data_IF_593229078467
#
_entry.id   IF_593229078467
#
_cell.length_a   1.000
_cell.length_b   1.000
_cell.length_c   1.000
_cell.angle_alpha   90.00
_cell.angle_beta   90.00
_cell.angle_gamma   90.00
#
_symmetry.space_group_name_H-M   'P 1'
#
loop_
_entity.id
_entity.type
_entity.pdbx_description
1 polymer ?
#
# COMPACT_ATOMS: atom_id res chain seq x y z
N UNK A 1 10.97 -8.40 12.14
CA UNK A 1 10.99 -8.00 10.37
C UNK A 1 10.43 -6.80 10.71
N UNK A 2 9.83 -6.30 11.91
CA UNK A 2 9.37 -4.66 12.30
C UNK A 2 10.67 -3.81 12.28
N UNK A 3 11.46 -3.75 12.89
CA UNK A 3 12.88 -3.18 12.50
C UNK A 3 13.64 -2.38 11.69
N UNK A 4 13.45 -2.73 10.22
CA UNK A 4 13.80 -2.56 8.93
C UNK A 4 13.20 -1.71 8.64
N UNK A 5 11.89 -1.07 8.10
CA UNK A 5 10.82 -0.71 7.99
C UNK A 5 11.15 1.11 8.39
N UNK A 6 11.33 1.09 9.38
CA UNK A 6 11.65 2.44 10.29
C UNK A 6 12.52 3.54 9.45
N UNK A 7 13.86 2.53 9.19
CA UNK A 7 15.15 3.30 8.80
C UNK A 7 14.83 3.89 7.53
N UNK A 8 14.27 3.44 6.54
CA UNK A 8 14.11 4.29 5.67
C UNK A 8 13.23 5.00 5.24
N UNK A 9 12.71 5.51 5.63
CA UNK A 9 11.77 6.62 6.36
C UNK A 9 12.76 7.89 6.54
N UNK A 10 13.85 8.01 7.02
CA UNK A 10 14.29 9.10 7.62
C UNK A 10 15.38 9.42 6.23
N UNK A 11 16.08 9.04 5.29
CA UNK A 11 17.15 9.50 4.27
C UNK A 11 16.29 10.11 3.45
N UNK A 12 15.57 10.50 2.95
CA UNK A 12 14.81 10.94 1.70
C UNK A 12 14.76 12.17 2.13
N UNK A 13 15.96 12.98 2.18
CA UNK A 13 16.40 14.43 1.92
C UNK A 13 17.31 14.44 0.16
N UNK A 14 16.38 14.58 -0.21
CA UNK A 14 17.56 15.23 -1.72
C UNK A 14 16.61 15.26 -2.74
N UNK A 15 16.47 16.91 -3.02
CA UNK A 15 16.02 18.26 -4.17
C UNK A 15 16.59 17.01 -5.51
N UNK A 16 15.61 17.35 -6.55
CA UNK A 16 15.34 17.35 -7.88
C UNK A 16 13.98 17.46 -8.51
N UNK A 17 13.85 19.01 -8.74
CA UNK A 17 12.92 18.64 -9.81
C UNK A 17 13.66 20.63 -10.92
N UNK A 18 14.20 20.46 -11.24
CA UNK A 18 14.87 21.26 -12.73
C UNK A 18 13.42 21.16 -13.24
N UNK A 19 12.34 22.22 -13.35
CA UNK A 19 11.73 22.56 -13.95
C UNK A 19 12.74 23.66 -15.27
N UNK A 20 12.82 22.75 -16.46
CA UNK A 20 13.36 23.76 -17.46
C UNK A 20 11.88 24.71 -17.67
N UNK A 21 12.09 26.04 -18.12
CA UNK A 21 11.05 27.29 -18.54
C UNK A 21 11.70 27.26 -20.11
N UNK A 22 10.62 27.55 -20.10
CA UNK A 22 10.33 28.42 -21.47
C UNK A 22 8.79 29.07 -21.45
N UNK A 23 8.41 30.38 -21.45
CA UNK A 23 8.96 31.85 -22.14
C UNK A 23 7.69 32.59 -21.00
N UNK A 24 7.89 34.36 -21.06
CA UNK A 24 7.33 34.79 -20.03
C UNK A 24 5.90 35.42 -21.12
N UNK A 25 4.87 36.05 -20.50
CA UNK A 25 5.07 37.56 -20.55
C UNK A 25 4.89 38.26 -18.94
N UNK A 26 5.46 39.45 -18.57
CA UNK A 26 5.27 40.05 -17.73
C UNK A 26 4.00 40.33 -17.04
N UNK A 27 3.82 40.01 -16.11
CA UNK A 27 3.22 40.25 -15.08
C UNK A 27 3.01 40.93 -13.40
N UNK A 28 2.93 41.95 -13.00
CA UNK A 28 3.78 43.58 -11.95
C UNK A 28 3.81 42.19 -10.96
N UNK A 29 5.24 43.15 -10.33
CA UNK A 29 5.98 42.49 -8.99
C UNK A 29 4.87 43.15 -7.42
N UNK A 30 3.47 43.21 -7.84
CA UNK A 30 3.22 44.01 -6.21
C UNK A 30 1.98 42.38 -6.25
N UNK A 31 2.23 41.46 -5.77
CA UNK A 31 2.01 40.46 -4.69
C UNK A 31 1.80 38.85 -4.41
N UNK A 32 3.24 38.79 -4.07
CA UNK A 32 3.74 37.66 -3.66
C UNK A 32 3.69 37.54 -2.65
N UNK A 33 2.02 37.65 -1.67
CA UNK A 33 1.34 37.58 -0.61
C UNK A 33 2.00 35.92 0.16
N UNK A 34 3.03 35.78 0.54
CA UNK A 34 3.68 34.91 1.24
C UNK A 34 2.47 34.04 1.62
N UNK A 35 2.11 32.89 1.00
CA UNK A 35 1.42 32.02 1.51
C UNK A 35 1.53 30.94 2.88
N UNK A 36 1.20 31.79 3.33
CA UNK A 36 2.12 31.19 4.92
C UNK A 36 1.59 29.53 5.16
N UNK A 37 2.67 28.97 5.67
CA UNK A 37 2.35 27.93 6.20
C UNK A 37 1.38 27.19 6.51
N UNK A 38 -0.13 26.77 6.32
CA UNK A 38 -1.01 26.30 6.97
C UNK A 38 -0.77 25.59 7.95
N UNK A 39 -1.35 26.25 9.11
CA UNK A 39 -0.55 25.85 10.36
C UNK A 39 -1.38 23.93 10.35
N UNK A 40 -0.45 23.61 10.75
CA UNK A 40 -0.59 21.96 10.65
C UNK A 40 -1.57 21.53 12.23
N UNK A 41 -2.67 21.77 12.43
CA UNK A 41 -3.70 21.28 13.39
C UNK A 41 -2.87 20.03 14.02
N UNK A 42 -2.15 19.76 14.94
CA UNK A 42 -1.89 18.42 15.25
C UNK A 42 -3.02 18.16 15.92
N UNK A 43 -3.91 17.39 15.93
CA UNK A 43 -5.70 16.32 15.86
C UNK A 43 -4.84 15.44 16.72
N UNK A 44 -4.73 15.88 18.10
CA UNK A 44 -4.31 14.55 19.08
C UNK A 44 -5.62 13.51 19.15
N UNK A 45 -5.43 13.01 18.68
CA UNK A 45 -5.98 11.69 18.30
C UNK A 45 -6.14 11.11 19.48
N UNK A 46 -7.03 11.14 20.34
CA UNK A 46 -7.68 10.05 21.41
C UNK A 46 -8.75 9.37 21.15
N UNK A 47 -8.20 8.07 20.17
CA UNK A 47 -8.54 7.00 19.13
C UNK A 47 -8.04 5.65 19.95
N UNK A 48 -9.36 5.09 20.47
CA UNK A 48 -9.16 4.06 21.38
C UNK A 48 -8.08 3.00 20.19
N UNK A 49 -7.90 2.15 20.72
CA UNK A 49 -6.62 0.79 19.52
C UNK A 49 -7.93 0.47 18.86
N UNK A 50 -8.95 0.58 18.96
CA UNK A 50 -10.39 -0.04 17.75
C UNK A 50 -10.60 0.96 16.68
N UNK A 51 -9.76 2.59 16.82
CA UNK A 51 -10.63 3.22 15.82
C UNK A 51 -9.24 3.49 15.02
N UNK A 52 -8.26 2.85 14.97
CA UNK A 52 -7.19 2.87 13.83
C UNK A 52 -7.95 1.51 12.31
N UNK A 53 -8.45 2.78 11.76
CA UNK A 53 -9.25 2.44 10.08
C UNK A 53 -8.10 2.56 9.23
N UNK A 54 -7.94 1.86 8.86
CA UNK A 54 -7.31 1.89 7.26
C UNK A 54 -7.77 2.46 6.31
N UNK A 55 -7.32 3.94 5.41
CA UNK A 55 -7.84 4.20 4.23
C UNK A 55 -8.49 3.43 3.17
N UNK A 56 -9.98 3.48 2.60
CA UNK A 56 -10.77 3.18 1.69
C UNK A 56 -9.64 2.88 0.16
N UNK A 57 -8.54 4.19 -0.26
CA UNK A 57 -7.89 4.21 -1.31
C UNK A 57 -6.36 2.71 -1.04
N UNK A 58 -6.53 2.51 0.70
CA UNK A 58 -5.43 1.80 1.07
C UNK A 58 -5.96 0.50 1.16
N UNK A 59 -7.23 -0.20 1.52
CA UNK A 59 -7.64 -1.14 1.18
C UNK A 59 -8.18 -1.73 -0.21
N UNK A 60 -7.97 -1.07 -0.97
CA UNK A 60 -8.64 -1.21 -2.14
C UNK A 60 -7.81 -1.40 -2.96
N UNK A 61 -6.11 -0.78 -3.02
CA UNK A 61 -4.78 -1.28 -3.28
C UNK A 61 -4.15 -2.28 -2.93
N UNK A 62 -4.63 -2.66 -1.84
CA UNK A 62 -3.98 -3.86 -0.86
C UNK A 62 -4.69 -5.15 -1.78
N UNK A 63 -6.09 -4.97 -1.45
CA UNK A 63 -7.34 -5.78 -2.42
C UNK A 63 -6.46 -6.56 -3.51
N UNK A 64 -6.42 -5.73 -4.50
CA UNK A 64 -5.94 -5.61 -5.80
C UNK A 64 -4.84 -6.01 -5.54
N UNK A 65 -3.55 -6.16 -5.22
CA UNK A 65 -2.54 -6.35 -5.44
C UNK A 65 -2.53 -7.79 -4.32
N UNK A 66 -3.44 -8.01 -3.59
CA UNK A 66 -3.70 -9.39 -2.81
C UNK A 66 -4.17 -10.23 -3.79
N UNK A 67 -4.97 -10.16 -4.60
CA UNK A 67 -5.85 -10.76 -5.38
C UNK A 67 -5.14 -11.03 -6.42
N UNK A 68 -4.36 -10.36 -7.00
CA UNK A 68 -3.37 -10.55 -7.89
C UNK A 68 -2.29 -11.56 -8.11
N UNK A 69 -1.85 -11.01 -6.42
CA UNK A 69 -0.60 -12.54 -5.96
C UNK A 69 -1.47 -13.45 -6.02
N UNK A 70 -2.52 -14.11 -5.46
CA UNK A 70 -3.63 -15.44 -5.19
C UNK A 70 -3.50 -15.80 -6.61
N UNK A 71 -3.85 -14.78 -7.63
CA UNK A 71 -3.99 -15.58 -9.08
C UNK A 71 -2.49 -16.31 -9.46
N UNK A 72 -1.70 -15.58 -9.71
CA UNK A 72 -0.20 -16.14 -9.67
C UNK A 72 0.08 -17.29 -8.60
N UNK A 73 -0.25 -17.01 -7.27
CA UNK A 73 -0.43 -18.38 -6.34
C UNK A 73 -0.76 -19.77 -6.76
N UNK A 74 -1.79 -19.62 -7.35
CA UNK A 74 -2.50 -20.47 -7.94
C UNK A 74 -2.06 -21.02 -9.45
N UNK A 75 -1.75 -20.37 -10.51
CA UNK A 75 -0.93 -20.37 -11.58
C UNK A 75 0.19 -21.42 -11.00
N UNK A 76 1.22 -20.89 -10.78
CA UNK A 76 2.54 -21.75 -9.94
C UNK A 76 2.51 -22.73 -9.58
N UNK A 77 1.26 -23.20 -7.94
CA UNK A 77 0.54 -24.42 -7.35
C UNK A 77 -0.07 -25.05 -8.92
N UNK A 78 -0.83 -24.52 -9.88
CA UNK A 78 -0.82 -25.53 -10.53
C UNK A 78 0.01 -26.14 -11.66
N UNK A 79 1.30 -25.70 -11.93
CA UNK A 79 2.56 -26.19 -12.69
C UNK A 79 3.25 -26.87 -11.77
N UNK A 80 3.38 -26.09 -10.06
CA UNK A 80 4.37 -27.50 -9.07
C UNK A 80 3.30 -28.73 -9.06
N UNK A 81 2.25 -28.72 -9.08
CA UNK A 81 1.48 -30.17 -8.96
C UNK A 81 1.31 -31.03 -10.10
N UNK A 82 1.93 -30.70 -11.11
CA UNK A 82 2.30 -31.41 -13.01
C UNK A 82 3.78 -31.57 -12.39
N UNK A 83 4.65 -31.10 -11.70
CA UNK A 83 5.54 -31.39 -11.59
C UNK A 83 6.64 -32.84 -11.17
N UNK A 84 7.14 -33.73 -11.47
CA UNK A 84 7.47 -35.27 -10.95
C UNK A 84 8.22 -35.24 -10.56
N UNK A 85 9.14 -33.74 -10.04
CA UNK A 85 10.32 -34.08 -9.36
C UNK A 85 10.05 -32.92 -7.68
N UNK A 86 8.71 -32.43 -7.68
CA UNK A 86 8.26 -32.42 -6.54
C UNK A 86 7.71 -32.90 -5.78
N UNK A 87 8.11 -32.95 -4.41
CA UNK A 87 7.53 -33.85 -3.36
C UNK A 87 5.83 -33.44 -2.99
N UNK A 88 4.76 -34.14 -2.83
CA UNK A 88 4.08 -34.54 -2.34
C UNK A 88 3.27 -33.16 -1.12
N UNK A 89 4.71 -33.45 -0.12
CA UNK A 89 4.48 -32.33 0.68
C UNK A 89 4.83 -30.51 0.10
N UNK A 90 5.22 -30.69 -0.43
CA UNK A 90 5.45 -29.27 -1.15
C UNK A 90 4.29 -28.98 -1.72
N UNK A 91 4.10 -29.77 -2.93
CA UNK A 91 2.65 -29.58 -3.04
C UNK A 91 1.47 -28.77 -2.67
N UNK A 92 1.24 -29.85 -1.61
CA UNK A 92 0.52 -29.50 -0.13
C UNK A 92 0.42 -28.33 0.20
N UNK A 93 1.89 -27.91 0.34
CA UNK A 93 2.12 -26.55 1.30
C UNK A 93 1.72 -25.56 0.53
N UNK A 94 1.69 -25.76 -1.23
CA UNK A 94 1.92 -24.47 -1.71
C UNK A 94 -0.02 -24.42 -2.07
N UNK A 95 -0.83 -25.29 -1.90
CA UNK A 95 -2.15 -24.91 -1.80
C UNK A 95 -2.17 -24.70 -0.52
N UNK A 96 -1.72 -24.82 0.47
CA UNK A 96 -1.97 -24.57 1.81
C UNK A 96 -2.01 -22.78 1.73
N UNK A 97 -0.92 -22.62 1.78
CA UNK A 97 -0.57 -21.21 1.31
C UNK A 97 -1.44 -20.05 0.62
N UNK A 98 -1.88 -20.98 -1.06
CA UNK A 98 -3.07 -19.97 -1.61
C UNK A 98 -4.37 -19.96 -0.73
N UNK A 99 -4.36 -21.02 0.06
CA UNK A 99 -5.76 -21.04 0.92
C UNK A 99 -5.23 -19.52 2.26
N UNK A 100 -4.34 -19.82 3.09
CA UNK A 100 -3.71 -18.89 3.42
C UNK A 100 -4.23 -17.70 3.11
N UNK A 101 -3.39 -17.06 2.13
CA UNK A 101 -3.85 -16.01 0.82
C UNK A 101 -5.48 -15.42 1.03
N UNK A 102 -6.22 -16.80 0.61
CA UNK A 102 -7.54 -16.15 0.56
C UNK A 102 -8.31 -15.61 2.09
N UNK A 103 -7.88 -16.68 3.10
CA UNK A 103 -8.38 -15.79 4.53
C UNK A 103 -8.03 -14.41 4.38
N UNK A 104 -6.81 -14.11 4.22
CA UNK A 104 -6.29 -12.78 4.17
C UNK A 104 -7.07 -11.60 3.54
N UNK A 105 -7.41 -12.16 2.26
CA UNK A 105 -8.10 -11.41 1.46
C UNK A 105 -9.28 -10.87 1.80
N UNK A 106 -10.26 -12.17 2.64
CA UNK A 106 -11.51 -12.11 3.10
C UNK A 106 -11.38 -11.09 4.36
N UNK A 107 -10.79 -10.82 5.07
CA UNK A 107 -10.82 -10.29 6.20
C UNK A 107 -10.06 -9.13 5.37
N UNK A 108 -9.93 -8.29 4.78
CA UNK A 108 -9.50 -7.26 4.02
C UNK A 108 -10.66 -6.51 3.24
N UNK A 109 -11.49 -7.90 3.29
CA UNK A 109 -13.03 -7.88 1.94
C UNK A 109 -14.15 -7.05 3.42
N UNK A 110 -13.52 -7.77 4.23
CA UNK A 110 -14.75 -7.87 5.90
C UNK A 110 -14.09 -6.05 5.97
N UNK A 111 -13.15 -6.20 6.43
CA UNK A 111 -12.79 -4.25 6.84
C UNK A 111 -13.32 -3.74 5.96
N UNK A 112 -13.37 -3.63 4.70
CA UNK A 112 -13.82 -2.75 3.26
C UNK A 112 -15.30 -2.57 3.85
N UNK A 113 -16.09 -3.72 3.75
CA UNK A 113 -17.48 -3.86 3.89
C UNK A 113 -18.07 -2.72 5.10
N UNK A 114 -17.35 -3.35 6.43
CA UNK A 114 -17.16 -1.94 7.81
C UNK A 114 -17.11 -0.77 7.55
N UNK A 115 -15.99 -0.42 6.65
CA UNK A 115 -16.14 0.93 6.09
C UNK A 115 -17.16 1.68 5.26
N UNK A 116 -17.82 1.03 4.66
CA UNK A 116 -18.99 1.39 3.71
C UNK A 116 -20.37 1.19 4.32
N UNK A 117 -20.70 1.03 5.30
CA UNK A 117 -21.62 1.13 6.14
C UNK A 117 -21.81 2.44 6.49
#
# INVERSE_FOLDING_TARGET
ISNRIAEFAENMTIVERQQVKPEAPPADPAEMQRRKPRKLEIRLQTSKPEDVAFSAPFLDNTLQKMLTLQDRMLRLGAEIAKAEDVSDEIKKEQFAEAAEMSRIIALICAEKARQSS
#
